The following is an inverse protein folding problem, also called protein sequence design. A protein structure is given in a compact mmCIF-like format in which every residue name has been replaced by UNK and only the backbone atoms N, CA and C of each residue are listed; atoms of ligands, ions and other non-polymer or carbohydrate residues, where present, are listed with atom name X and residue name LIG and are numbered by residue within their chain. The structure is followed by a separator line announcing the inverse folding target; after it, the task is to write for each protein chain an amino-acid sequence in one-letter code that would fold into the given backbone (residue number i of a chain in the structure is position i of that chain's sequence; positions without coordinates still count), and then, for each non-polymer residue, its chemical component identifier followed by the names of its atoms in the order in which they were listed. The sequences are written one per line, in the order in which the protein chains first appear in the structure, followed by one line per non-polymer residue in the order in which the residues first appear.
data_IF_812003670779
#
_entry.id   IF_812003670779
#
_cell.length_a   1.000
_cell.length_b   1.000
_cell.length_c   1.000
_cell.angle_alpha   90.00
_cell.angle_beta   90.00
_cell.angle_gamma   90.00
#
_symmetry.space_group_name_H-M   'P 1'
#
loop_
_entity.id
_entity.type
_entity.pdbx_description
1 polymer ?
#
# COMPACT_ATOMS: atom_id res chain seq x y z
N UNK A 1 -24.89 32.99 -45.61
CA UNK A 1 -23.62 33.16 -44.30
C UNK A 1 -24.55 31.88 -43.97
N UNK A 2 -23.18 31.34 -43.77
CA UNK A 2 -23.48 29.91 -42.62
C UNK A 2 -21.88 29.63 -42.38
N UNK A 3 -21.75 29.78 -41.10
CA UNK A 3 -20.33 29.54 -40.55
C UNK A 3 -20.94 28.06 -39.62
N UNK A 4 -20.16 27.13 -40.36
CA UNK A 4 -20.15 25.72 -38.78
C UNK A 4 -18.97 26.15 -38.47
N UNK A 5 -18.93 26.12 -37.17
CA UNK A 5 -17.47 25.87 -36.23
C UNK A 5 -17.84 24.43 -35.75
N UNK A 6 -16.79 23.49 -36.69
CA UNK A 6 -17.24 22.06 -36.40
C UNK A 6 -16.10 22.01 -34.25
N UNK A 7 -16.88 21.85 -33.51
CA UNK A 7 -16.24 21.88 -32.10
C UNK A 7 -15.69 20.06 -32.04
N UNK A 8 -14.19 19.99 -31.89
CA UNK A 8 -13.17 18.69 -31.93
C UNK A 8 -13.43 18.85 -30.70
N UNK A 9 -14.48 18.29 -29.64
CA UNK A 9 -13.89 17.98 -28.27
C UNK A 9 -13.11 16.38 -28.32
N UNK A 10 -11.86 16.72 -27.85
CA UNK A 10 -11.40 15.95 -27.51
C UNK A 10 -11.31 15.01 -26.26
N UNK A 11 -11.86 13.95 -26.54
CA UNK A 11 -12.24 13.68 -24.80
C UNK A 11 -10.49 12.23 -24.78
N UNK A 12 -10.17 12.87 -24.18
CA UNK A 12 -9.14 12.48 -23.10
C UNK A 12 -10.16 11.01 -22.13
N UNK A 13 -9.65 10.00 -22.74
CA UNK A 13 -10.45 8.76 -22.14
C UNK A 13 -8.80 8.47 -21.24
N UNK A 14 -9.05 8.94 -19.64
CA UNK A 14 -8.33 8.16 -18.70
C UNK A 14 -8.13 6.60 -18.80
N UNK A 15 -7.39 5.58 -19.32
CA UNK A 15 -7.19 4.27 -19.25
C UNK A 15 -6.46 4.22 -17.29
N UNK A 16 -7.59 4.08 -16.93
CA UNK A 16 -6.98 3.53 -15.27
C UNK A 16 -6.31 2.05 -15.96
N UNK A 17 -5.14 2.07 -15.97
CA UNK A 17 -4.55 0.37 -16.25
C UNK A 17 -4.82 -0.17 -14.55
N UNK A 18 -5.17 -1.45 -14.57
CA UNK A 18 -5.49 -2.13 -13.50
C UNK A 18 -4.49 -2.37 -12.66
N UNK A 19 -4.53 -2.10 -11.31
CA UNK A 19 -2.76 -2.06 -10.36
C UNK A 19 -2.51 -3.53 -10.51
N UNK A 20 -1.33 -3.24 -10.63
CA UNK A 20 -0.35 -4.57 -10.50
C UNK A 20 -0.03 -4.51 -9.59
N UNK A 21 -0.35 -4.03 -8.44
CA UNK A 21 0.12 -4.34 -6.86
C UNK A 21 -0.74 -5.53 -6.78
N UNK A 22 -0.19 -6.67 -5.77
CA UNK A 22 -0.76 -7.75 -4.63
C UNK A 22 -0.45 -7.49 -3.53
N UNK A 23 -2.10 -7.37 -2.85
CA UNK A 23 -1.95 -7.60 -1.40
C UNK A 23 -2.31 -9.20 -0.84
N UNK A 24 -1.15 -9.54 -0.24
CA UNK A 24 -0.80 -11.23 0.34
C UNK A 24 -1.45 -10.38 1.73
N UNK A 25 -2.37 -10.71 2.24
CA UNK A 25 -3.03 -11.11 3.54
C UNK A 25 -2.32 -11.10 4.74
N UNK A 26 -2.29 -10.45 5.54
CA UNK A 26 -1.28 -10.07 6.66
C UNK A 26 -2.37 -11.19 8.09
N UNK A 27 -1.90 -11.57 9.30
CA UNK A 27 -2.87 -12.06 10.24
C UNK A 27 -1.72 -11.71 11.50
N UNK A 28 -2.37 -11.05 12.35
CA UNK A 28 -1.89 -10.58 13.63
C UNK A 28 -2.99 -11.70 14.98
N UNK A 29 -2.33 -11.83 16.20
CA UNK A 29 -2.73 -12.81 17.23
C UNK A 29 -2.32 -11.75 18.47
N UNK A 30 -3.34 -11.24 19.32
CA UNK A 30 -3.48 -10.17 20.46
C UNK A 30 -4.07 -10.17 21.40
N UNK A 31 -3.91 -10.36 22.91
CA UNK A 31 -4.53 -10.09 23.98
C UNK A 31 -5.54 -9.11 23.65
N UNK A 32 -6.44 -9.15 24.45
CA UNK A 32 -7.77 -7.99 25.18
C UNK A 32 -6.95 -6.64 25.61
N UNK A 33 -6.58 -5.78 25.52
CA UNK A 33 -5.69 -5.01 26.46
C UNK A 33 -4.71 -4.48 26.21
N UNK A 34 -4.15 -5.45 25.22
CA UNK A 34 -2.88 -5.59 24.24
C UNK A 34 -2.69 -4.62 23.16
N UNK A 35 -1.10 -4.79 22.52
CA UNK A 35 -1.32 -3.83 21.42
C UNK A 35 -1.03 -4.78 20.27
N UNK A 36 -1.71 -5.43 19.03
CA UNK A 36 -0.84 -5.89 18.16
C UNK A 36 -0.03 -5.37 17.20
N UNK A 37 1.29 -5.53 16.79
CA UNK A 37 2.15 -5.17 16.39
C UNK A 37 2.04 -5.61 14.82
N UNK A 38 1.74 -4.80 14.06
CA UNK A 38 1.45 -4.88 12.39
C UNK A 38 2.59 -4.76 11.89
N UNK A 39 3.04 -5.84 11.17
CA UNK A 39 4.51 -5.68 10.13
C UNK A 39 4.00 -5.78 8.49
N UNK A 40 4.58 -5.15 7.80
CA UNK A 40 4.03 -4.76 6.54
C UNK A 40 5.51 -5.20 5.92
N UNK A 41 5.57 -6.09 4.86
CA UNK A 41 6.68 -6.17 4.52
C UNK A 41 6.59 -5.84 2.39
N UNK A 42 7.61 -5.12 1.67
CA UNK A 42 7.25 -4.97 0.54
C UNK A 42 8.38 -5.62 -0.34
N UNK A 43 7.89 -5.95 -1.69
CA UNK A 43 8.86 -6.78 -2.88
C UNK A 43 8.07 -5.59 -4.10
N UNK A 44 9.75 -5.57 -4.38
CA UNK A 44 9.34 -4.57 -6.02
C UNK A 44 10.29 -5.77 -6.88
N UNK A 45 9.34 -6.20 -7.94
CA UNK A 45 9.46 -6.59 -9.44
C UNK A 45 10.90 -6.15 -9.95
N UNK A 46 12.09 -6.73 -10.30
CA UNK A 46 12.81 -6.27 -11.54
C UNK A 46 12.64 -4.63 -12.42
N UNK A 47 13.23 -3.69 -11.99
CA UNK A 47 13.19 -2.51 -12.74
C UNK A 47 12.53 -1.67 -12.29
N UNK A 48 11.28 -1.89 -11.30
CA UNK A 48 10.12 -1.18 -10.48
C UNK A 48 11.13 -0.42 -9.46
N UNK A 49 11.38 0.81 -9.19
CA UNK A 49 11.58 1.44 -8.47
C UNK A 49 10.66 2.33 -7.60
N UNK A 50 10.94 2.43 -6.10
CA UNK A 50 10.48 3.21 -5.29
C UNK A 50 10.61 4.70 -5.49
N UNK A 51 10.10 5.67 -5.70
CA UNK A 51 10.23 6.74 -5.42
C UNK A 51 9.73 8.18 -4.38
N UNK A 52 10.91 8.45 -3.57
CA UNK A 52 10.50 9.34 -2.54
C UNK A 52 10.01 10.53 -3.11
N UNK A 53 10.04 11.42 -3.86
CA UNK A 53 9.39 12.41 -4.35
C UNK A 53 8.30 12.68 -4.81
N UNK A 54 7.41 11.46 -4.72
CA UNK A 54 5.72 11.73 -4.30
C UNK A 54 5.43 11.18 -2.88
N UNK A 55 4.16 10.89 -2.33
CA UNK A 55 3.47 10.43 -1.31
C UNK A 55 3.14 9.19 -1.48
N UNK A 56 3.59 8.52 -0.54
CA UNK A 56 3.13 6.94 -0.12
C UNK A 56 3.15 6.65 0.91
N UNK A 57 1.86 6.01 0.68
CA UNK A 57 0.89 5.69 1.78
C UNK A 57 0.35 4.10 1.90
N UNK A 58 0.42 3.42 3.30
CA UNK A 58 -0.78 2.29 3.72
C UNK A 58 -1.67 3.10 4.50
N UNK A 59 -3.15 3.17 4.10
CA UNK A 59 -4.31 3.54 5.30
C UNK A 59 -5.47 2.48 5.42
N UNK A 60 -5.98 2.25 6.46
CA UNK A 60 -6.76 1.80 6.84
C UNK A 60 -7.60 2.17 8.12
N UNK A 61 -8.78 1.67 8.42
CA UNK A 61 -9.80 2.28 9.86
C UNK A 61 -8.96 1.31 10.42
N UNK A 62 -9.18 1.37 12.07
CA UNK A 62 -8.63 0.86 13.06
C UNK A 62 -10.37 0.06 13.50
N UNK A 63 -10.51 -1.08 13.44
CA UNK A 63 -11.57 -1.49 13.91
C UNK A 63 -12.33 -1.66 15.41
N UNK A 64 -11.51 -0.82 16.32
CA UNK A 64 -11.98 -0.98 17.38
C UNK A 64 -12.16 -0.11 17.97
N UNK A 65 -11.49 1.05 16.87
CA UNK A 65 -11.81 2.46 17.25
C UNK A 65 -12.63 3.37 15.96
N UNK A 66 -12.88 2.89 15.00
CA UNK A 66 -13.25 3.57 13.90
C UNK A 66 -12.37 5.12 13.60
N UNK A 67 -11.28 4.88 13.98
CA UNK A 67 -10.30 6.02 13.39
C UNK A 67 -9.15 5.38 12.29
N UNK A 68 -9.08 6.29 11.50
CA UNK A 68 -8.11 6.12 10.28
C UNK A 68 -7.06 5.76 10.81
N UNK A 69 -6.13 4.90 10.38
CA UNK A 69 -4.74 4.85 10.24
C UNK A 69 -3.94 4.66 9.10
N UNK A 70 -2.71 5.96 9.11
CA UNK A 70 -2.22 6.11 7.79
C UNK A 70 -0.54 5.91 8.05
N UNK A 71 0.04 5.49 7.12
CA UNK A 71 1.49 4.94 7.57
C UNK A 71 1.96 5.23 6.74
N UNK A 72 2.87 6.19 6.19
CA UNK A 72 4.14 6.96 5.23
C UNK A 72 5.46 5.32 5.19
N UNK A 73 5.41 5.10 3.78
CA UNK A 73 6.37 4.58 3.42
C UNK A 73 7.68 5.42 2.99
N UNK A 74 8.59 5.43 3.20
CA UNK A 74 9.35 6.13 2.75
C UNK A 74 11.16 5.79 3.12
N UNK A 75 11.36 4.55 3.68
CA UNK A 75 13.02 3.85 3.53
C UNK A 75 12.66 2.66 3.16
N UNK A 76 14.65 2.51 2.87
CA UNK A 76 14.91 1.57 2.33
C UNK A 76 16.49 1.60 1.55
N UNK A 77 16.43 1.19 0.82
CA UNK A 77 18.15 0.98 -0.01
C UNK A 77 17.79 1.70 -1.36
N UNK A 78 18.67 2.87 -1.32
CA UNK A 78 19.13 3.66 -2.55
C UNK A 78 18.98 2.85 -3.76
N UNK A 79 18.83 2.79 -4.80
CA UNK A 79 19.22 2.52 -6.32
C UNK A 79 20.47 3.28 -6.86
N UNK A 80 21.73 2.20 -6.93
CA UNK A 80 22.89 2.59 -7.32
C UNK A 80 22.97 4.02 -8.62
N UNK A 81 23.67 4.67 -8.87
CA UNK A 81 23.39 5.55 -10.02
C UNK A 81 22.48 6.32 -10.47
N UNK A 82 21.18 6.32 -9.32
CA UNK A 82 20.19 7.52 -9.55
C UNK A 82 19.88 8.35 -8.31
N UNK A 83 19.43 9.56 -8.57
CA UNK A 83 18.98 10.53 -7.56
C UNK A 83 18.54 9.52 -6.37
N UNK A 84 19.18 10.52 -4.94
CA UNK A 84 18.75 9.55 -3.70
C UNK A 84 16.96 8.98 -3.63
N UNK A 85 16.18 9.81 -4.35
CA UNK A 85 14.91 9.61 -4.10
C UNK A 85 14.22 7.93 -4.88
N UNK A 86 15.43 7.45 -5.42
CA UNK A 86 14.67 5.81 -5.51
C UNK A 86 15.34 5.20 -5.02
N UNK A 87 14.21 3.96 -4.50
CA UNK A 87 15.06 3.49 -3.80
C UNK A 87 14.64 1.90 -4.15
N UNK A 88 15.80 0.44 -4.79
CA UNK A 88 15.89 -0.38 -5.15
C UNK A 88 14.75 -1.65 -4.14
N UNK A 89 14.68 -1.40 -2.97
CA UNK A 89 14.24 -2.40 -1.71
C UNK A 89 13.83 -1.23 -0.92
N UNK A 90 12.51 -1.72 -0.21
CA UNK A 90 11.86 -1.02 0.64
C UNK A 90 12.27 -1.49 1.98
N UNK A 91 12.44 -0.41 3.46
CA UNK A 91 12.50 -1.63 4.54
C UNK A 91 10.65 -1.85 4.76
N UNK A 92 10.77 -2.86 6.34
CA UNK A 92 9.79 -3.38 6.50
C UNK A 92 9.27 -2.41 7.62
N UNK A 93 7.85 -1.89 7.40
CA UNK A 93 7.33 -1.22 8.34
C UNK A 93 6.13 -1.89 9.50
N UNK A 94 6.52 -1.31 10.75
CA UNK A 94 5.43 -1.48 11.44
C UNK A 94 4.31 -0.93 11.81
N UNK A 95 3.67 -0.99 12.81
CA UNK A 95 2.31 -0.03 13.15
C UNK A 95 2.20 -0.84 14.35
N UNK A 96 1.86 0.17 15.49
CA UNK A 96 0.74 -0.85 16.69
C UNK A 96 -0.38 -0.37 16.90
N UNK A 97 -1.08 -1.55 17.04
CA UNK A 97 -2.68 -1.43 17.02
C UNK A 97 -3.26 -1.61 18.85
N UNK A 98 -3.42 -0.83 19.15
CA UNK A 98 -4.13 -0.88 20.34
C UNK A 98 -5.39 -1.58 20.00
N UNK A 99 -5.71 -2.72 21.59
CA UNK A 99 -6.99 -3.49 21.21
C UNK A 99 -6.89 -3.22 22.24
N UNK A 100 -8.80 -2.36 22.67
CA UNK A 100 -9.28 -1.87 24.18
C UNK A 100 -9.10 -3.35 24.78
N UNK A 101 -9.71 -2.78 26.50
CA UNK A 101 -9.34 -4.55 27.55
C UNK A 101 -10.90 -4.69 27.13
N UNK A 102 -11.77 -5.77 27.16
CA UNK A 102 -12.52 -6.32 27.25
C UNK A 102 -13.47 -6.52 25.92
N UNK A 103 -12.31 -6.28 24.97
CA UNK A 103 -12.43 -6.36 23.19
C UNK A 103 -13.21 -8.15 23.65
N UNK A 104 -14.16 -8.91 22.32
CA UNK A 104 -14.59 -9.99 22.80
C UNK A 104 -13.70 -10.73 21.70
N UNK A 105 -12.95 -11.88 22.13
CA UNK A 105 -12.49 -12.76 21.65
C UNK A 105 -12.95 -12.97 19.91
N UNK A 106 -12.35 -12.97 18.87
CA UNK A 106 -12.77 -12.92 17.17
C UNK A 106 -11.51 -12.68 16.26
N UNK A 107 -12.47 -12.83 15.23
CA UNK A 107 -11.33 -12.17 13.84
C UNK A 107 -12.32 -10.86 13.67
N UNK A 108 -11.27 -10.24 13.60
CA UNK A 108 -11.80 -8.55 13.23
C UNK A 108 -10.73 -8.44 12.00
N UNK A 109 -11.73 -8.08 10.78
CA UNK A 109 -11.17 -7.76 9.39
C UNK A 109 -11.06 -6.62 9.14
N UNK A 110 -10.40 -6.19 8.39
CA UNK A 110 -9.74 -5.02 8.25
C UNK A 110 -9.45 -4.48 6.55
N UNK A 111 -10.17 -3.85 5.61
CA UNK A 111 -9.33 -3.48 4.66
C UNK A 111 -8.59 -2.36 4.70
N UNK A 112 -7.33 -2.65 4.12
CA UNK A 112 -6.56 -1.42 3.74
C UNK A 112 -6.20 -1.07 2.18
N UNK A 113 -5.46 0.10 1.69
CA UNK A 113 -5.24 0.27 0.92
C UNK A 113 -3.59 0.35 0.45
N UNK A 114 -3.10 0.19 -0.49
CA UNK A 114 -1.53 1.18 -0.24
C UNK A 114 -1.72 1.72 -1.40
N UNK A 115 -1.23 2.95 -1.54
CA UNK A 115 -0.71 4.15 -2.51
C UNK A 115 0.76 4.16 -2.35
N UNK A 116 1.01 4.22 -3.63
CA UNK A 116 2.44 3.38 -3.67
C UNK A 116 3.32 4.92 -4.81
N UNK A 117 3.98 5.56 -4.43
CA UNK A 117 4.92 6.57 -5.86
C UNK A 117 6.24 5.81 -6.46
N UNK A 118 5.30 4.69 -7.87
CA UNK A 118 6.80 3.93 -8.45
C UNK A 118 7.57 4.42 -9.13
N UNK A 119 8.52 3.97 -9.97
CA UNK A 119 9.07 4.09 -11.29
C UNK A 119 9.33 3.48 -11.53
N UNK A 120 9.21 3.09 -13.25
CA UNK A 120 9.85 1.72 -14.10
C UNK A 120 11.36 2.45 -14.42
N UNK A 121 12.70 1.71 -14.29
CA UNK A 121 13.62 2.08 -14.26
C UNK A 121 13.98 2.33 -15.75
N UNK A 122 13.20 1.64 -16.76
CA UNK A 122 13.89 0.99 -18.16
C UNK A 122 13.25 2.46 -18.70
N UNK A 123 12.03 2.68 -18.92
CA UNK A 123 11.49 3.34 -18.97
C UNK A 123 11.55 5.05 -18.65
N UNK A 124 12.02 5.02 -17.56
CA UNK A 124 11.78 6.26 -16.89
C UNK A 124 10.42 7.04 -16.50
N UNK A 125 9.58 5.93 -16.38
CA UNK A 125 8.24 6.72 -16.30
C UNK A 125 7.49 6.10 -14.53
N UNK A 126 7.54 7.41 -13.92
CA UNK A 126 6.43 7.24 -12.85
C UNK A 126 5.50 7.07 -12.76
N UNK A 127 4.52 6.57 -12.39
CA UNK A 127 2.97 6.17 -11.56
C UNK A 127 2.57 6.23 -10.30
N UNK A 128 1.73 6.55 -10.09
CA UNK A 128 1.07 6.28 -9.23
C UNK A 128 0.36 4.90 -9.18
N UNK A 129 0.77 3.62 -8.12
CA UNK A 129 -0.32 2.14 -8.09
C UNK A 129 -1.16 2.18 -6.45
N UNK A 130 -2.17 1.98 -6.99
CA UNK A 130 -3.37 1.87 -5.62
C UNK A 130 -3.36 0.40 -5.64
N UNK A 131 -3.38 -0.58 -4.38
CA UNK A 131 -3.69 -1.54 -4.20
C UNK A 131 -4.55 -2.07 -3.20
N UNK A 132 -5.44 -2.39 -2.94
CA UNK A 132 -6.63 -2.97 -2.44
C UNK A 132 -5.63 -4.24 -1.27
N UNK A 133 -5.86 -4.34 -0.23
CA UNK A 133 -5.40 -5.45 0.63
C UNK A 133 -6.62 -5.55 1.75
N UNK A 134 -6.17 -6.99 2.51
CA UNK A 134 -6.38 -7.41 4.14
C UNK A 134 -6.23 -7.21 5.04
N UNK A 135 -6.35 -7.35 6.25
CA UNK A 135 -5.67 -8.26 7.43
C UNK A 135 -6.70 -8.06 8.14
N UNK A 136 -6.20 -9.75 9.15
CA UNK A 136 -6.96 -9.93 10.11
C UNK A 136 -6.30 -9.65 11.72
N UNK A 137 -7.23 -9.27 12.67
CA UNK A 137 -6.71 -9.00 14.17
C UNK A 137 -7.10 -10.24 14.30
N UNK A 138 -6.68 -10.87 14.86
CA UNK A 138 -7.56 -12.24 15.80
C UNK A 138 -7.13 -11.59 17.62
N UNK A 139 -7.75 -11.32 18.32
CA UNK A 139 -8.36 -11.33 19.46
C UNK A 139 -8.48 -12.44 20.32
N UNK A 140 -7.58 -12.93 21.17
CA UNK A 140 -7.85 -13.72 22.11
C UNK A 140 -7.57 -15.46 21.30
N UNK A 141 -6.63 -15.51 21.01
CA UNK A 141 -6.05 -16.54 19.82
C UNK A 141 -4.84 -16.33 19.49
N UNK A 142 -4.33 -17.87 19.68
CA UNK A 142 -2.83 -18.11 19.63
C UNK A 142 -2.66 -18.27 18.33
N UNK A 143 -1.14 -18.39 17.94
CA UNK A 143 -0.74 -18.37 16.50
C UNK A 143 0.86 -17.47 16.04
N UNK A 144 0.97 -17.60 15.34
CA UNK A 144 2.15 -16.91 14.63
C UNK A 144 1.43 -15.77 13.92
N UNK A 145 1.96 -14.49 14.22
CA UNK A 145 1.94 -13.28 13.18
C UNK A 145 2.18 -13.63 11.39
N UNK A 146 1.86 -13.06 11.05
CA UNK A 146 2.28 -13.05 9.44
C UNK A 146 2.09 -11.98 8.94
N UNK A 147 3.21 -11.19 8.55
CA UNK A 147 3.13 -9.90 8.05
C UNK A 147 2.11 -9.51 6.80
N UNK A 148 1.72 -8.13 6.21
CA UNK A 148 0.71 -8.55 5.27
C UNK A 148 2.49 -8.02 4.10
N UNK A 149 2.21 -8.61 2.60
CA UNK A 149 2.97 -8.31 2.28
C UNK A 149 2.66 -7.75 0.90
N UNK A 150 3.14 -6.75 0.70
CA UNK A 150 2.78 -6.08 -0.58
C UNK A 150 3.54 -6.19 -1.70
N UNK A 151 3.30 -6.70 -3.00
CA UNK A 151 4.29 -6.94 -3.98
C UNK A 151 3.73 -6.04 -5.21
N UNK A 152 4.38 -5.04 -5.66
CA UNK A 152 4.26 -4.62 -6.65
C UNK A 152 5.02 -5.15 -8.25
N UNK A 153 4.23 -4.69 -8.89
CA UNK A 153 4.50 -5.53 -10.30
C UNK A 153 4.94 -4.33 -11.68
N UNK A 154 5.92 -4.62 -12.65
CA UNK A 154 5.82 -3.51 -13.49
C UNK A 154 4.29 -3.60 -14.48
N UNK A 155 3.98 -2.36 -14.70
CA UNK A 155 2.33 -1.80 -15.39
C UNK A 155 2.85 -2.61 -16.69
N UNK A 156 1.49 -3.52 -16.73
CA UNK A 156 1.35 -4.52 -18.07
C UNK A 156 1.24 -3.74 -19.15
N UNK A 157 1.67 -3.47 -20.28
CA UNK A 157 1.64 -3.05 -21.67
C UNK A 157 0.59 -4.09 -22.22
#
# INVERSE_FOLDING_TARGET
MKRFLSLLALLSVAFAAPGTGTVISGQFNVAAGENANLRFEFKLAQHVLFNRAGSSLISFTNPFTNKPVELEVSKGKPYPNAPEDYLESLDALGAKLSVPAGTKAGVYRVSLEAEMFLCEGVLKVCYREVTAGKLEVRVGGSGRDVPVRLEFARPGR
#
